data_IF_575090384092
#
_entry.id   IF_575090384092
#
_cell.length_a   1.000
_cell.length_b   1.000
_cell.length_c   1.000
_cell.angle_alpha   90.00
_cell.angle_beta   90.00
_cell.angle_gamma   90.00
#
_symmetry.space_group_name_H-M   'P 1'
#
loop_
_entity.id
_entity.type
_entity.pdbx_description
1 polymer ?
#
# COMPACT_ATOMS: atom_id res chain seq x y z
N UNK A 1 21.76 -7.14 2.27
CA UNK A 1 20.09 -6.96 2.11
C UNK A 1 19.37 -7.03 3.06
N UNK A 2 19.13 -6.86 4.12
CA UNK A 2 18.35 -6.66 5.65
C UNK A 2 18.47 -4.90 5.30
N UNK A 3 19.72 -4.25 5.32
CA UNK A 3 19.54 -2.72 5.30
C UNK A 3 18.53 -2.24 4.19
N UNK A 4 19.10 -2.91 2.85
CA UNK A 4 18.71 -2.45 1.76
C UNK A 4 17.05 -2.36 1.85
N UNK A 5 16.39 -3.33 2.62
CA UNK A 5 14.96 -3.64 2.40
C UNK A 5 14.52 -2.89 2.98
N UNK A 6 15.23 -2.22 4.12
CA UNK A 6 14.41 -1.17 5.27
C UNK A 6 14.90 0.25 4.44
N UNK A 7 15.60 0.52 3.96
CA UNK A 7 16.01 1.62 2.91
C UNK A 7 15.01 1.70 1.87
N UNK A 8 14.55 0.87 1.49
CA UNK A 8 13.35 1.18 0.31
C UNK A 8 11.94 1.18 0.96
N UNK A 9 11.89 0.19 2.09
CA UNK A 9 10.39 0.46 3.22
C UNK A 9 10.58 1.99 3.38
N UNK A 10 11.84 2.29 3.58
CA UNK A 10 11.62 3.75 4.36
C UNK A 10 10.86 4.90 3.04
N UNK A 11 11.55 4.82 2.01
CA UNK A 11 11.31 5.25 1.03
C UNK A 11 9.97 5.23 0.38
N UNK A 12 9.37 3.81 0.66
CA UNK A 12 8.36 3.57 -0.02
C UNK A 12 6.87 3.94 1.31
N UNK A 13 7.20 4.34 2.61
CA UNK A 13 6.48 4.88 3.53
C UNK A 13 6.97 6.65 3.73
N UNK A 14 7.67 7.06 3.08
CA UNK A 14 8.34 8.69 3.01
C UNK A 14 7.34 8.91 1.53
N UNK A 15 6.96 7.96 0.57
CA UNK A 15 5.93 8.19 -1.05
C UNK A 15 4.48 8.32 -0.48
N UNK A 16 4.38 7.43 0.41
CA UNK A 16 2.60 7.20 1.23
C UNK A 16 2.14 8.53 2.06
N UNK A 17 3.20 8.92 3.00
CA UNK A 17 2.79 10.03 3.73
C UNK A 17 2.70 10.98 2.64
N UNK A 18 3.59 11.35 1.54
CA UNK A 18 2.98 12.21 0.28
C UNK A 18 1.95 12.27 -0.02
N UNK A 19 1.60 11.12 -0.01
CA UNK A 19 -0.43 10.97 -1.20
C UNK A 19 -1.30 11.09 -0.46
N UNK A 20 -2.27 12.08 -0.82
CA UNK A 20 -3.44 12.71 0.04
C UNK A 20 -4.59 11.95 0.19
N UNK A 21 -4.49 10.93 -0.35
CA UNK A 21 -5.63 9.66 -0.58
C UNK A 21 -4.80 8.07 -0.01
N UNK A 22 -3.81 8.32 0.31
CA UNK A 22 -3.34 7.31 1.50
C UNK A 22 -2.92 7.54 2.83
N UNK A 23 -2.99 6.78 3.39
CA UNK A 23 -2.40 7.27 4.97
C UNK A 23 -1.33 5.64 5.22
N UNK A 24 -0.74 6.34 6.14
CA UNK A 24 0.54 5.03 6.39
C UNK A 24 -0.15 4.74 8.14
N UNK A 25 -0.71 3.34 8.62
CA UNK A 25 -1.59 2.76 9.02
C UNK A 25 -0.73 2.42 10.19
N UNK A 26 0.83 2.47 10.37
CA UNK A 26 1.47 2.02 11.41
C UNK A 26 2.93 2.49 11.08
N UNK A 27 3.77 2.62 11.94
CA UNK A 27 5.43 2.97 12.27
C UNK A 27 5.84 1.72 11.24
N UNK A 28 6.71 2.10 9.97
CA UNK A 28 7.38 1.08 9.54
C UNK A 28 9.30 1.59 9.81
N UNK A 29 9.42 0.34 11.27
CA UNK A 29 10.71 0.79 11.58
C UNK A 29 11.45 -0.51 10.78
N UNK A 30 11.22 -1.38 9.86
CA UNK A 30 11.51 -2.55 9.59
C UNK A 30 10.78 -2.78 7.96
N UNK A 31 11.52 -3.61 7.28
CA UNK A 31 11.21 -3.21 5.90
C UNK A 31 9.29 -3.68 5.19
N UNK A 32 8.43 -3.89 6.23
CA UNK A 32 7.33 -3.77 6.13
C UNK A 32 6.57 -2.23 6.25
N UNK A 33 5.59 -2.09 5.10
CA UNK A 33 4.67 -0.82 5.11
C UNK A 33 3.67 -1.23 5.25
N UNK A 34 2.79 -0.73 6.35
CA UNK A 34 1.23 -0.94 6.59
C UNK A 34 0.44 0.52 6.15
N UNK A 35 -0.10 0.17 5.44
CA UNK A 35 -0.76 2.08 4.86
C UNK A 35 -2.41 1.28 4.33
N UNK A 36 -3.37 2.31 4.10
CA UNK A 36 -4.59 2.02 3.46
C UNK A 36 -4.59 2.90 2.48
N UNK A 37 -5.85 3.17 1.53
CA UNK A 37 -6.89 4.59 0.57
C UNK A 37 -7.37 4.68 1.69
N UNK A 38 -7.01 5.79 1.49
CA UNK A 38 -8.05 7.18 2.59
C UNK A 38 -8.43 8.28 1.40
N UNK A 39 -9.43 7.79 0.39
CA UNK A 39 -10.20 8.65 -0.96
C UNK A 39 -11.17 9.93 0.19
N UNK A 40 -11.31 11.16 -0.49
CA UNK A 40 -11.67 12.50 0.45
C UNK A 40 -13.62 12.06 0.96
N UNK A 41 -13.82 11.72 1.70
CA UNK A 41 -15.19 11.84 2.34
C UNK A 41 -15.37 10.15 2.43
N UNK A 42 -14.45 9.61 2.47
CA UNK A 42 -14.91 7.99 3.12
C UNK A 42 -14.34 7.90 4.77
N UNK A 43 -14.77 7.99 5.56
CA UNK A 43 -14.62 7.77 7.09
C UNK A 43 -14.21 6.33 7.11
N UNK A 44 -13.29 5.80 8.21
CA UNK A 44 -13.13 4.58 8.13
C UNK A 44 -14.05 3.83 9.39
N UNK A 45 -14.62 2.61 8.65
CA UNK A 45 -15.16 1.30 8.90
C UNK A 45 -15.68 0.76 7.82
N UNK A 46 -16.61 -0.47 7.72
CA UNK A 46 -16.97 -1.16 6.66
C UNK A 46 -16.58 -1.04 5.26
N UNK A 47 -16.90 0.15 4.65
CA UNK A 47 -16.66 0.63 3.82
C UNK A 47 -15.39 0.96 3.10
N UNK A 48 -14.52 1.85 3.82
CA UNK A 48 -13.20 1.87 3.67
C UNK A 48 -12.53 0.56 3.69
N UNK A 49 -12.88 -0.32 4.79
CA UNK A 49 -12.31 -1.97 4.57
C UNK A 49 -12.56 -2.69 3.38
N UNK A 50 -14.23 -2.52 2.50
CA UNK A 50 -14.21 -3.12 1.35
C UNK A 50 -13.61 -2.85 0.49
N UNK A 51 -13.43 -0.85 -0.40
CA UNK A 51 -12.66 -0.28 -0.81
C UNK A 51 -11.48 -0.39 -0.80
N UNK A 52 -10.66 -0.82 0.38
CA UNK A 52 -9.32 -1.18 0.47
C UNK A 52 -8.83 -2.81 -0.20
N UNK A 53 -9.97 -3.56 0.71
CA UNK A 53 -10.04 -5.09 -0.02
C UNK A 53 -10.21 -4.73 -1.67
N UNK A 54 -10.54 -4.04 -2.42
CA UNK A 54 -10.74 -4.53 -3.95
C UNK A 54 -9.99 -3.68 -4.35
N UNK A 55 -9.28 -2.82 -3.50
CA UNK A 55 -7.93 -2.01 -4.42
C UNK A 55 -6.53 -3.17 -4.29
N UNK A 56 -6.39 -3.60 -2.95
CA UNK A 56 -5.53 -5.26 -3.12
C UNK A 56 -5.77 -6.08 -3.87
N UNK A 57 -6.88 -6.58 -4.28
CA UNK A 57 -7.68 -7.50 -5.57
C UNK A 57 -6.99 -6.91 -6.83
N UNK A 58 -7.38 -5.31 -7.37
CA UNK A 58 -7.31 -5.22 -8.71
C UNK A 58 -5.77 -4.91 -8.66
N UNK A 59 -4.65 -4.82 -8.03
CA UNK A 59 -3.52 -4.50 -7.85
C UNK A 59 -2.75 -5.71 -7.92
N UNK A 60 -3.38 -7.20 -7.52
CA UNK A 60 -3.14 -8.20 -7.10
C UNK A 60 -3.32 -9.08 -8.70
N UNK A 61 -4.53 -8.67 -9.36
CA UNK A 61 -4.60 -8.99 -10.67
C UNK A 61 -4.37 -9.04 -11.86
N UNK A 62 -2.95 -7.69 -11.38
CA UNK A 62 -2.37 -6.89 -12.65
C UNK A 62 -1.16 -8.35 -12.81
N UNK A 63 -1.30 -9.04 -11.49
CA UNK A 63 0.00 -10.00 -11.21
C UNK A 63 1.75 -9.72 -11.68
N UNK A 64 1.85 -8.42 -11.93
CA UNK A 64 2.84 -7.76 -11.60
C UNK A 64 3.50 -7.53 -9.87
N UNK A 65 2.55 -7.09 -9.25
CA UNK A 65 2.43 -7.28 -7.88
C UNK A 65 1.60 -7.97 -7.00
N UNK A 66 2.21 -8.30 -5.65
CA UNK A 66 1.79 -9.19 -4.80
C UNK A 66 1.76 -8.39 -3.65
N UNK A 67 0.46 -7.88 -3.11
CA UNK A 67 0.09 -7.34 -1.44
C UNK A 67 -0.74 -8.26 -0.90
N UNK A 68 -0.79 -8.20 0.47
CA UNK A 68 -1.43 -8.92 1.70
C UNK A 68 -2.11 -7.24 2.26
N UNK A 69 -3.15 -8.40 3.22
CA UNK A 69 -3.69 -7.03 3.88
C UNK A 69 -3.39 -7.61 5.31
N UNK A 70 -3.66 -6.83 6.40
CA UNK A 70 -3.73 -7.37 7.75
C UNK A 70 -4.93 -6.52 8.51
N UNK A 71 -5.77 -6.48 9.62
CA UNK A 71 -6.90 -6.05 10.63
C UNK A 71 -6.20 -5.27 11.25
N UNK A 72 -6.13 -4.01 11.26
CA UNK A 72 -5.48 -2.86 12.58
C UNK A 72 -6.88 -2.15 13.35
N UNK A 73 -6.85 -1.60 14.24
CA UNK A 73 -7.67 -0.86 15.54
C UNK A 73 -8.95 -0.34 14.70
N UNK A 74 -8.33 0.73 13.20
CA UNK A 74 -8.58 1.38 12.30
C UNK A 74 -9.14 0.75 11.09
N UNK A 75 -9.17 -0.43 10.96
CA UNK A 75 -9.73 -1.13 9.94
C UNK A 75 -8.72 -2.21 8.91
N UNK A 76 -8.81 -2.22 8.01
CA UNK A 76 -8.37 -2.82 7.15
C UNK A 76 -7.15 -2.01 6.56
N UNK A 77 -5.77 -2.88 6.50
CA UNK A 77 -4.74 -2.05 5.97
C UNK A 77 -3.64 -3.05 4.82
N UNK A 78 -3.26 -1.98 3.75
CA UNK A 78 -2.55 -3.28 2.99
C UNK A 78 -1.12 -3.32 3.45
N UNK A 79 -0.14 -4.10 2.80
CA UNK A 79 1.15 -4.52 3.50
C UNK A 79 1.51 -5.14 2.22
N UNK A 80 2.92 -3.40 2.29
CA UNK A 80 4.04 -4.02 1.41
C UNK A 80 5.19 -4.38 1.92
N UNK A 81 5.58 -6.23 1.85
CA UNK A 81 6.73 -6.76 2.55
C UNK A 81 7.93 -6.96 1.78
N UNK A 82 8.42 -5.64 1.69
CA UNK A 82 9.70 -5.66 1.40
C UNK A 82 10.64 -6.72 1.83
N UNK A 83 11.10 -7.97 1.56
CA UNK A 83 11.73 -9.38 1.77
C UNK A 83 12.43 -9.82 0.89
N UNK A 84 12.02 -10.44 -0.73
CA UNK A 84 12.76 -10.55 -1.31
C UNK A 84 13.74 -9.94 -1.77
N UNK A 85 15.25 -11.16 -2.29
CA UNK A 85 16.27 -10.68 -2.78
C UNK A 85 16.34 -10.02 -3.96
N UNK A 86 15.41 -10.27 -4.69
CA UNK A 86 15.18 -10.05 -6.24
C UNK A 86 14.67 -8.09 -6.16
N UNK A 87 13.88 -7.90 -5.17
CA UNK A 87 13.39 -6.60 -4.97
C UNK A 87 14.01 -5.36 -5.11
N UNK A 88 14.12 -4.42 -5.99
CA UNK A 88 14.63 -2.86 -6.15
C UNK A 88 13.51 -1.77 -6.47
N UNK A 89 13.97 -0.63 -6.30
CA UNK A 89 13.15 0.68 -6.67
C UNK A 89 12.07 0.46 -7.71
N UNK A 90 12.51 -0.25 -9.34
CA UNK A 90 11.45 -0.41 -10.00
C UNK A 90 10.84 -1.10 -9.72
N UNK A 91 10.83 -2.52 -8.83
CA UNK A 91 9.79 -3.02 -8.52
C UNK A 91 8.26 -2.11 -7.30
N UNK A 92 9.19 -1.44 -6.86
CA UNK A 92 8.47 -0.30 -6.07
C UNK A 92 7.89 1.04 -6.95
N UNK A 93 8.44 1.21 -7.77
CA UNK A 93 8.03 2.37 -8.77
C UNK A 93 6.75 1.68 -9.91
N UNK A 94 7.36 0.05 -9.89
CA UNK A 94 5.47 -0.66 -10.40
C UNK A 94 4.48 -0.21 -9.58
N UNK A 95 4.87 -0.92 -8.26
CA UNK A 95 4.04 -1.00 -6.88
C UNK A 95 3.19 0.60 -6.87
N UNK A 96 3.80 1.57 -6.85
CA UNK A 96 3.26 2.64 -6.33
C UNK A 96 2.34 3.33 -7.76
N UNK A 97 3.01 2.96 -8.74
CA UNK A 97 2.16 2.78 -10.59
C UNK A 97 0.93 2.38 -10.40
N UNK A 98 0.78 0.78 -9.57
CA UNK A 98 -0.36 0.14 -9.85
C UNK A 98 -1.46 1.18 -8.15
N UNK A 99 -1.05 1.35 -7.56
CA UNK A 99 -1.92 1.87 -6.20
C UNK A 99 -2.63 2.74 -6.67
N UNK A 100 -1.86 4.12 -7.33
CA UNK A 100 -2.05 4.73 -7.86
C UNK A 100 -2.79 5.43 -8.99
N UNK A 101 -2.77 4.17 -9.74
CA UNK A 101 -4.00 3.61 -10.95
C UNK A 101 -4.74 2.59 -10.31
N UNK A 102 -4.90 2.16 -9.61
CA UNK A 102 -6.44 1.26 -8.78
C UNK A 102 -7.10 2.57 -7.85
N UNK A 103 -6.47 3.51 -7.05
CA UNK A 103 -6.97 4.50 -6.66
C UNK A 103 -7.97 5.17 -7.49
N UNK A 104 -7.56 5.82 -8.97
CA UNK A 104 -8.11 6.29 -9.54
C UNK A 104 -9.60 5.61 -10.44
N UNK A 105 -9.23 4.76 -10.58
CA UNK A 105 -9.91 3.31 -11.21
C UNK A 105 -11.46 3.40 -10.47
N UNK A 106 -11.07 3.37 -8.92
CA UNK A 106 -12.08 3.21 -8.04
C UNK A 106 -12.56 4.07 -7.43
N UNK A 107 -12.05 5.41 -7.60
CA UNK A 107 -12.63 6.84 -6.91
C UNK A 107 -13.46 7.32 -8.12
N UNK A 108 -13.28 7.06 -9.13
CA UNK A 108 -14.45 7.27 -10.55
C UNK A 108 -14.99 6.27 -11.41
N UNK A 109 -16.00 5.54 -10.56
CA UNK A 109 -16.76 4.21 -11.34
C UNK A 109 -17.05 4.54 -12.29
#
# INVERSE_FOLDING_TARGET
HLRRHIELAQAFSGWVDEQPNLERAAPAPFSVVCFRAKPPGMEHGEALDGFNMQLMEEINASGDVYLSHTRLDEGIALRVAIGNIGTDEVDLERCRTLILKGLQCLSNP
#
